data_IF_399836326410
#
_entry.id   IF_399836326410
#
_cell.length_a   1.000
_cell.length_b   1.000
_cell.length_c   1.000
_cell.angle_alpha   90.00
_cell.angle_beta   90.00
_cell.angle_gamma   90.00
#
_symmetry.space_group_name_H-M   'P 1'
#
loop_
_entity.id
_entity.type
_entity.pdbx_description
1 polymer ?
#
# COMPACT_ATOMS: atom_id res chain seq x y z
N UNK A 1 7.36 11.86 8.48
CA UNK A 1 7.61 12.23 10.36
C UNK A 1 8.77 11.35 10.23
N UNK A 2 9.61 11.83 11.08
CA UNK A 2 11.20 10.33 11.64
C UNK A 2 10.84 9.95 12.50
N UNK A 3 11.77 9.12 12.85
CA UNK A 3 11.95 7.64 13.45
C UNK A 3 11.02 7.86 14.43
N UNK A 4 11.95 8.67 15.53
CA UNK A 4 12.03 8.99 16.77
C UNK A 4 10.14 9.69 17.01
N UNK A 5 9.87 10.20 16.44
CA UNK A 5 8.89 10.90 16.50
C UNK A 5 7.25 10.02 15.96
N UNK A 6 7.97 8.61 15.45
CA UNK A 6 6.85 7.99 14.90
C UNK A 6 6.32 7.27 15.86
N UNK A 7 7.72 6.35 16.21
CA UNK A 7 7.66 5.45 17.56
C UNK A 7 7.20 5.91 19.06
N UNK A 8 7.74 7.81 18.97
CA UNK A 8 7.01 8.32 20.80
C UNK A 8 5.80 8.16 20.02
N UNK A 9 4.84 8.70 18.97
CA UNK A 9 3.55 8.29 19.29
C UNK A 9 2.70 7.25 19.18
N UNK A 10 3.17 6.11 19.02
CA UNK A 10 2.71 4.59 19.04
C UNK A 10 2.91 4.40 20.40
N UNK A 11 4.44 4.91 21.13
CA UNK A 11 4.49 4.65 22.80
C UNK A 11 3.38 5.40 23.28
N UNK A 12 3.27 6.99 23.02
CA UNK A 12 2.12 7.25 23.50
C UNK A 12 0.94 6.86 23.57
N UNK A 13 0.06 5.97 22.54
CA UNK A 13 -0.89 5.86 22.43
C UNK A 13 -0.72 3.90 22.61
N UNK A 14 -0.17 3.85 23.43
CA UNK A 14 -0.01 2.10 23.99
C UNK A 14 -1.07 1.89 24.47
N UNK A 15 -1.97 0.96 24.40
CA UNK A 15 -2.91 0.16 25.05
C UNK A 15 -4.66 1.09 24.80
N UNK A 16 -4.43 2.11 24.23
CA UNK A 16 -5.41 2.58 23.51
C UNK A 16 -6.16 1.09 22.67
N UNK A 17 -7.63 0.79 22.56
CA UNK A 17 -8.44 -0.16 21.82
C UNK A 17 -8.39 0.28 20.54
N UNK A 18 -7.87 0.77 19.37
CA UNK A 18 -7.38 1.11 18.40
C UNK A 18 -7.90 0.15 17.21
N UNK A 19 -8.91 0.06 16.26
CA UNK A 19 -8.61 -1.23 15.34
C UNK A 19 -8.40 -0.60 14.32
N UNK A 20 -8.47 0.11 14.01
CA UNK A 20 -8.07 0.97 12.62
C UNK A 20 -7.00 2.11 13.18
N UNK A 21 -5.73 1.86 12.05
CA UNK A 21 -4.39 2.90 12.42
C UNK A 21 -4.39 3.80 10.90
N UNK A 22 -4.02 4.83 10.65
CA UNK A 22 -3.66 5.47 9.06
C UNK A 22 -2.18 6.09 9.61
N UNK A 23 -1.21 6.35 9.08
CA UNK A 23 -0.25 6.69 9.23
C UNK A 23 0.36 6.88 7.50
N UNK A 24 -0.11 8.42 7.81
CA UNK A 24 0.19 9.20 6.49
C UNK A 24 1.80 9.97 7.03
N UNK A 25 2.74 10.16 5.42
CA UNK A 25 3.75 10.81 5.92
C UNK A 25 4.84 10.44 6.34
N UNK A 26 4.92 9.27 6.38
CA UNK A 26 6.17 8.13 7.21
C UNK A 26 7.68 8.16 6.42
N UNK A 27 8.67 8.84 7.03
CA UNK A 27 9.85 8.78 6.17
C UNK A 27 10.99 7.61 6.98
N UNK A 28 10.18 6.58 7.96
CA UNK A 28 10.52 5.49 8.73
C UNK A 28 9.89 4.39 7.77
N UNK A 29 10.22 3.04 7.43
CA UNK A 29 9.69 2.13 7.38
C UNK A 29 10.10 0.90 7.61
N UNK A 30 10.64 0.66 8.84
CA UNK A 30 11.66 -0.37 9.49
C UNK A 30 10.81 -1.18 10.26
N UNK A 31 11.35 -2.27 10.47
CA UNK A 31 10.69 -4.07 11.38
C UNK A 31 10.17 -3.46 12.42
N UNK A 32 11.45 -2.61 13.21
CA UNK A 32 10.81 -2.22 14.65
C UNK A 32 9.34 -0.95 14.23
N UNK A 33 9.25 -0.30 13.19
CA UNK A 33 8.32 0.23 13.14
C UNK A 33 6.81 -0.57 12.98
N UNK A 34 6.82 -2.01 12.78
CA UNK A 34 5.92 -2.36 12.18
C UNK A 34 5.30 -3.36 14.16
N UNK A 35 7.04 -3.85 14.64
CA UNK A 35 6.44 -4.55 16.01
C UNK A 35 6.25 -4.04 16.87
N UNK A 36 6.82 -2.26 17.33
CA UNK A 36 6.22 -1.36 18.21
C UNK A 36 4.41 -0.94 17.36
N UNK A 37 3.90 -1.16 16.46
CA UNK A 37 2.41 -0.83 15.80
C UNK A 37 2.06 -2.02 16.64
N UNK A 38 2.42 -3.26 16.30
CA UNK A 38 1.27 -4.55 16.74
C UNK A 38 1.85 -5.34 17.88
N UNK A 39 2.81 -4.36 18.56
CA UNK A 39 2.37 -4.56 20.22
C UNK A 39 1.34 -3.33 20.96
N UNK A 40 1.64 -2.65 20.31
CA UNK A 40 1.01 -1.09 21.22
C UNK A 40 -0.62 -1.29 20.59
N UNK A 41 -1.06 -1.89 19.42
CA UNK A 41 -2.01 -2.24 18.83
C UNK A 41 -2.67 -3.71 19.24
N UNK A 42 -2.85 -4.73 19.88
CA UNK A 42 -2.80 -6.22 19.94
C UNK A 42 -4.12 -6.45 18.79
N UNK A 43 -5.14 -5.49 18.85
CA UNK A 43 -6.61 -5.33 18.81
C UNK A 43 -6.40 -4.99 17.38
N UNK A 44 -5.63 -4.65 16.40
CA UNK A 44 -5.59 -4.04 15.23
C UNK A 44 -5.82 -4.93 14.00
N UNK A 45 -7.22 -4.00 13.67
CA UNK A 45 -7.61 -5.07 12.09
C UNK A 45 -7.19 -4.35 11.12
N UNK A 46 -7.42 -3.01 11.03
CA UNK A 46 -7.03 -2.35 9.33
C UNK A 46 -5.45 -1.55 9.85
N UNK A 47 -4.64 -1.54 9.27
CA UNK A 47 -3.38 -0.72 8.77
C UNK A 47 -3.26 -0.15 7.59
N UNK A 48 -2.98 1.32 7.32
CA UNK A 48 -2.59 2.12 6.86
C UNK A 48 -1.66 2.62 6.45
N UNK A 49 -0.34 2.21 5.53
CA UNK A 49 1.03 3.02 5.59
C UNK A 49 1.46 3.99 4.45
N UNK A 50 1.41 4.85 4.57
CA UNK A 50 1.79 5.61 3.63
C UNK A 50 3.45 6.32 3.47
N UNK A 51 3.89 5.82 2.48
CA UNK A 51 5.36 5.98 3.43
C UNK A 51 5.93 7.67 1.90
N UNK A 52 6.61 8.30 2.89
CA UNK A 52 7.00 9.73 1.43
C UNK A 52 9.00 10.27 2.06
N UNK A 53 9.11 10.21 0.91
CA UNK A 53 10.95 10.21 0.25
C UNK A 53 11.01 11.55 0.82
N UNK A 54 9.83 12.92 0.79
CA UNK A 54 10.46 13.89 0.84
C UNK A 54 9.81 14.98 1.94
N UNK A 55 9.92 15.98 2.58
CA UNK A 55 9.31 17.09 3.22
C UNK A 55 8.27 17.89 2.02
N UNK A 56 8.86 17.93 0.98
CA UNK A 56 8.15 18.95 -0.36
C UNK A 56 6.87 17.71 -0.69
N UNK A 57 7.07 16.62 -0.46
CA UNK A 57 5.73 15.75 -1.08
C UNK A 57 4.36 15.75 -0.61
N UNK A 58 3.67 16.78 -0.95
CA UNK A 58 2.63 16.95 -0.63
C UNK A 58 1.49 15.63 -0.80
N UNK A 59 1.25 15.22 -1.67
CA UNK A 59 0.41 14.01 -2.20
C UNK A 59 0.99 12.65 -2.25
N UNK A 60 0.25 11.47 -1.26
CA UNK A 60 0.69 10.20 -0.99
C UNK A 60 0.29 9.39 -2.37
N UNK A 61 1.44 10.06 -3.11
CA UNK A 61 2.03 8.91 -4.35
C UNK A 61 2.17 7.19 -3.91
N UNK A 62 2.22 6.38 -4.72
CA UNK A 62 2.66 5.42 -5.14
C UNK A 62 4.29 5.84 -5.31
N UNK A 63 4.96 5.24 -4.48
CA UNK A 63 6.32 4.99 -4.23
C UNK A 63 7.24 3.45 -4.22
N UNK A 64 8.47 3.88 -4.29
CA UNK A 64 9.29 2.79 -4.14
C UNK A 64 9.59 2.58 -2.37
N UNK A 65 9.26 1.36 -1.96
CA UNK A 65 9.53 1.75 -0.20
C UNK A 65 11.15 0.72 -0.44
N UNK A 66 11.71 1.56 1.11
CA UNK A 66 13.65 1.35 1.27
C UNK A 66 13.61 -0.81 0.68
N UNK A 67 12.61 -1.42 0.92
CA UNK A 67 13.09 -3.26 1.20
C UNK A 67 11.62 -3.53 0.35
N UNK A 68 12.27 -4.81 -0.22
CA UNK A 68 11.20 -5.51 -1.14
C UNK A 68 9.93 -6.03 0.14
N UNK A 69 8.87 -6.23 -1.33
CA UNK A 69 7.59 -6.82 -0.63
C UNK A 69 7.67 -7.86 0.21
N UNK A 70 8.71 -8.54 0.18
CA UNK A 70 8.48 -10.54 1.25
C UNK A 70 9.09 -9.77 2.17
N UNK A 71 10.23 -8.50 2.47
CA UNK A 71 10.51 -8.07 4.14
C UNK A 71 9.60 -7.64 4.58
N UNK A 72 8.34 -6.83 4.35
CA UNK A 72 7.51 -6.02 4.37
C UNK A 72 6.18 -7.28 4.79
N UNK A 73 6.20 -8.22 3.89
CA UNK A 73 5.16 -9.18 4.35
C UNK A 73 5.79 -10.16 5.88
N UNK A 74 7.00 -10.21 5.74
CA UNK A 74 7.24 -10.54 6.97
C UNK A 74 7.01 -10.46 8.31
N UNK A 75 7.43 -8.53 8.42
CA UNK A 75 7.27 -7.98 9.26
C UNK A 75 5.18 -8.08 10.13
N UNK A 76 4.71 -8.41 8.96
CA UNK A 76 3.41 -8.47 9.60
C UNK A 76 2.79 -9.80 10.20
N UNK A 77 3.35 -10.49 10.13
CA UNK A 77 3.76 -11.19 10.94
C UNK A 77 3.48 -11.60 11.96
N UNK A 78 3.27 -10.42 13.18
CA UNK A 78 3.60 -10.06 14.40
C UNK A 78 2.19 -9.70 14.86
N UNK A 79 1.04 -8.96 13.62
CA UNK A 79 -0.32 -8.71 13.93
C UNK A 79 -0.73 -9.93 14.18
N UNK A 80 -2.09 -10.44 15.07
CA UNK A 80 -3.01 -11.41 15.22
C UNK A 80 -4.34 -11.23 14.74
N UNK A 81 -4.75 -9.84 14.44
CA UNK A 81 -6.23 -9.92 14.32
C UNK A 81 -6.06 -8.95 12.86
N UNK A 82 -4.99 -8.87 12.05
CA UNK A 82 -4.68 -7.86 10.79
C UNK A 82 -5.89 -8.76 9.70
N UNK A 83 -6.68 -7.47 9.59
CA UNK A 83 -7.35 -8.20 8.13
C UNK A 83 -7.38 -7.16 7.05
N UNK A 84 -7.17 -6.07 7.65
CA UNK A 84 -7.15 -5.02 5.83
C UNK A 84 -5.14 -4.03 6.36
N UNK A 85 -5.15 -4.31 4.88
CA UNK A 85 -3.12 -3.78 4.94
C UNK A 85 -3.31 -3.51 3.56
N UNK A 86 -2.76 -1.50 3.39
CA UNK A 86 -2.88 -0.55 2.91
C UNK A 86 -1.67 0.12 2.93
N UNK A 87 -1.36 0.23 1.74
CA UNK A 87 0.14 0.71 1.29
C UNK A 87 0.26 1.63 0.36
N UNK A 88 0.82 2.95 0.22
CA UNK A 88 1.70 3.34 -1.65
C UNK A 88 2.84 2.61 -1.62
N UNK A 89 2.91 1.14 -1.91
CA UNK A 89 4.03 0.89 -2.61
C UNK A 89 4.17 0.71 -3.92
N UNK A 90 5.09 1.48 -4.84
CA UNK A 90 5.15 1.16 -6.58
C UNK A 90 4.88 0.17 -7.23
N UNK A 91 4.33 -0.80 -7.63
CA UNK A 91 4.08 -2.24 -8.27
C UNK A 91 4.39 -1.83 -9.58
N UNK A 92 4.79 -0.72 -9.98
CA UNK A 92 4.75 -0.35 -11.72
C UNK A 92 6.07 -0.94 -11.82
N UNK A 93 6.16 -2.24 -13.31
CA UNK A 93 7.40 -2.34 -13.67
C UNK A 93 8.29 -1.43 -13.81
N UNK A 94 9.74 -1.37 -13.13
CA UNK A 94 10.79 -0.19 -13.69
C UNK A 94 10.91 -0.65 -15.22
N UNK A 95 10.42 0.43 -15.80
CA UNK A 95 9.76 0.71 -17.09
C UNK A 95 11.64 0.94 -17.91
N UNK A 96 12.29 -0.62 -17.76
CA UNK A 96 13.32 -0.19 -18.56
C UNK A 96 13.29 -0.30 -19.83
N UNK A 97 13.55 1.10 -20.69
CA UNK A 97 13.55 1.33 -21.77
C UNK A 97 14.19 -0.21 -22.82
N UNK A 98 13.62 -0.74 -23.48
CA UNK A 98 14.00 -1.90 -23.87
C UNK A 98 15.11 -1.48 -25.38
N UNK A 99 15.62 -2.44 -26.08
CA UNK A 99 16.24 -1.70 -27.04
C UNK A 99 15.01 -2.37 -28.36
N UNK A 100 14.25 -2.55 -28.11
CA UNK A 100 12.90 -3.13 -28.88
C UNK A 100 12.86 -2.34 -29.98
N UNK A 101 13.07 -0.81 -29.58
CA UNK A 101 12.28 0.24 -30.92
C UNK A 101 13.37 0.60 -31.41
N UNK A 102 15.16 -0.13 -31.27
CA UNK A 102 15.99 0.15 -32.01
C UNK A 102 16.15 -0.18 -33.70
N UNK A 103 15.65 -1.49 -33.85
CA UNK A 103 15.47 -2.11 -35.13
C UNK A 103 14.22 -0.85 -36.07
N UNK A 104 13.73 -0.86 -35.51
CA UNK A 104 12.55 0.58 -35.94
C UNK A 104 12.74 1.77 -35.93
N UNK A 105 14.17 2.48 -35.30
CA UNK A 105 15.09 3.27 -35.78
C UNK A 105 15.87 3.53 -36.61
N UNK A 106 16.17 1.82 -36.97
CA UNK A 106 16.87 1.77 -37.95
C UNK A 106 16.11 1.74 -39.55
N UNK A 107 15.26 1.42 -39.57
CA UNK A 107 14.24 0.74 -41.04
C UNK A 107 13.45 1.83 -41.19
N UNK A 108 12.59 3.00 -40.73
CA UNK A 108 11.55 3.77 -40.30
C UNK A 108 10.63 2.94 -39.51
N UNK A 109 9.85 4.17 -38.61
CA UNK A 109 9.17 3.11 -37.86
C UNK A 109 7.48 2.66 -38.94
N UNK A 110 7.12 1.62 -38.86
CA UNK A 110 5.70 1.92 -39.44
C UNK A 110 4.66 2.46 -39.49
N UNK A 111 3.81 3.21 -40.40
CA UNK A 111 3.38 4.02 -40.40
C UNK A 111 2.11 4.07 -38.85
N UNK A 112 1.67 2.62 -38.77
CA UNK A 112 0.37 2.14 -38.16
C UNK A 112 1.22 1.82 -36.78
N UNK A 113 0.68 2.39 -35.54
CA UNK A 113 1.38 2.00 -34.25
C UNK A 113 0.67 0.76 -34.17
N UNK A 114 2.28 -0.26 -33.99
CA UNK A 114 2.09 -1.91 -33.22
C UNK A 114 1.50 -1.77 -32.13
N UNK A 115 0.11 -1.28 -31.92
CA UNK A 115 0.09 -1.00 -30.78
C UNK A 115 -0.64 -2.15 -29.92
N UNK A 116 -0.92 -3.56 -30.82
CA UNK A 116 -0.33 -4.59 -29.99
C UNK A 116 0.20 -5.16 -29.27
N UNK A 117 0.94 -4.27 -28.16
CA UNK A 117 1.24 -4.63 -26.64
C UNK A 117 0.88 -5.25 -26.12
N UNK A 118 0.34 -7.02 -26.48
CA UNK A 118 0.56 -7.80 -25.39
C UNK A 118 1.76 -8.05 -25.16
N UNK A 119 2.66 -7.02 -24.74
CA UNK A 119 3.98 -7.63 -23.76
C UNK A 119 3.31 -8.28 -22.65
N UNK A 120 3.69 -9.85 -22.98
CA UNK A 120 3.61 -10.62 -21.67
C UNK A 120 4.10 -9.55 -20.51
N UNK A 121 4.13 -9.18 -19.83
CA UNK A 121 3.68 -7.97 -18.85
C UNK A 121 3.59 -9.41 -17.48
N UNK A 122 3.95 -9.77 -16.72
CA UNK A 122 3.54 -10.64 -15.44
C UNK A 122 2.32 -9.45 -15.23
N UNK A 123 1.19 -9.99 -15.11
CA UNK A 123 -0.36 -9.42 -15.09
C UNK A 123 -0.55 -9.69 -13.56
N UNK A 124 -0.55 -11.54 -13.62
CA UNK A 124 -0.71 -11.81 -12.20
C UNK A 124 -0.09 -11.33 -11.03
N UNK A 125 -0.12 -10.24 -10.37
CA UNK A 125 -0.06 -10.09 -9.50
C UNK A 125 -0.78 -11.09 -7.33
N UNK A 126 -1.88 -11.54 -8.35
CA UNK A 126 -1.88 -12.44 -7.15
C UNK A 126 -1.19 -13.16 -6.40
N UNK A 127 0.16 -13.59 -6.63
CA UNK A 127 1.40 -13.39 -5.89
C UNK A 127 1.74 -12.89 -4.27
N UNK A 128 1.38 -11.51 -4.97
CA UNK A 128 2.00 -10.92 -3.75
C UNK A 128 0.53 -10.72 -2.52
N UNK A 129 -1.04 -10.88 -2.96
CA UNK A 129 -1.41 -11.35 -2.23
C UNK A 129 -1.38 -12.66 -0.64
N UNK A 130 -0.53 -13.72 -2.01
CA UNK A 130 -0.24 -15.08 -1.08
C UNK A 130 0.46 -14.77 0.12
N UNK A 131 1.89 -13.92 -0.66
CA UNK A 131 3.06 -13.72 -0.16
C UNK A 131 2.31 -13.15 1.44
N UNK A 132 2.05 -11.91 1.60
CA UNK A 132 1.46 -11.49 2.52
C UNK A 132 0.32 -12.43 3.13
N UNK A 133 -0.20 -13.49 2.71
CA UNK A 133 -1.03 -14.16 3.78
C UNK A 133 -0.04 -15.54 4.48
N UNK A 134 0.58 -15.37 3.58
CA UNK A 134 1.77 -16.44 4.28
C UNK A 134 2.29 -16.53 5.38
N UNK A 135 2.62 -15.34 5.45
CA UNK A 135 3.17 -14.35 6.97
C UNK A 135 1.70 -13.74 7.48
N UNK A 136 1.11 -13.28 7.61
CA UNK A 136 -0.53 -13.25 8.51
C UNK A 136 -1.32 -13.64 8.10
N UNK A 137 -1.77 -14.90 8.10
CA UNK A 137 -2.99 -15.76 7.84
C UNK A 137 -4.36 -15.18 8.24
N UNK A 138 -4.57 -14.25 8.91
CA UNK A 138 -5.83 -12.95 8.53
C UNK A 138 -5.95 -12.13 8.15
N UNK A 139 -5.12 -12.24 7.10
CA UNK A 139 -5.33 -10.47 6.02
C UNK A 139 -6.38 -11.47 5.21
N UNK A 140 -7.58 -10.57 5.23
CA UNK A 140 -8.59 -10.35 3.92
C UNK A 140 -8.45 -9.53 2.78
N UNK A 141 -7.54 -8.61 3.51
CA UNK A 141 -7.58 -7.67 1.94
C UNK A 141 -6.09 -6.75 1.95
N UNK A 142 -5.71 -6.57 1.03
CA UNK A 142 -4.43 -6.02 1.02
C UNK A 142 -4.83 -4.94 -0.38
N UNK A 143 -4.21 -3.48 -0.23
CA UNK A 143 -4.03 -2.19 -1.56
C UNK A 143 -3.00 -1.87 -1.18
N UNK A 144 -3.20 -1.70 -3.14
CA UNK A 144 -1.70 -0.99 -3.13
C UNK A 144 -2.30 0.59 -3.88
N UNK A 145 -1.76 2.00 -3.38
CA UNK A 145 -2.55 3.01 -3.42
C UNK A 145 -1.55 3.85 -3.93
N UNK A 146 -2.30 4.92 -4.56
CA UNK A 146 -1.46 6.03 -5.17
C UNK A 146 -2.50 7.54 -5.23
N UNK A 147 -1.77 8.69 -4.45
CA UNK A 147 -2.72 9.79 -3.75
C UNK A 147 -4.03 9.52 -3.01
N UNK A 148 -3.35 8.20 -2.31
CA UNK A 148 -5.38 8.11 -1.30
C UNK A 148 -6.31 7.09 -2.07
N UNK A 149 -5.78 6.97 -3.29
CA UNK A 149 -6.87 6.19 -4.36
C UNK A 149 -6.04 4.76 -4.07
N UNK A 150 -6.77 3.88 -4.36
CA UNK A 150 -6.05 2.14 -4.86
C UNK A 150 -6.34 2.24 -5.64
N UNK A 151 -5.11 1.96 -6.68
CA UNK A 151 -4.78 1.76 -7.36
C UNK A 151 -4.74 0.07 -8.26
N UNK A 152 -4.86 -1.00 -6.60
CA UNK A 152 -5.15 -1.96 -6.96
C UNK A 152 -5.59 -2.73 -5.86
N UNK A 153 -6.10 -3.77 -5.96
CA UNK A 153 -6.40 -4.18 -4.69
C UNK A 153 -6.89 -5.43 -4.69
N UNK A 154 -6.78 -6.67 -3.29
CA UNK A 154 -6.83 -7.87 -3.23
C UNK A 154 -7.98 -8.16 -2.14
N UNK A 155 -8.79 -9.03 -2.62
CA UNK A 155 -9.85 -9.61 -1.43
C UNK A 155 -9.51 -10.96 -1.48
N UNK A 156 -9.34 -11.24 -0.27
CA UNK A 156 -8.36 -12.53 0.20
C UNK A 156 -9.82 -13.28 0.96
N UNK A 157 -9.98 -14.35 0.79
CA UNK A 157 -10.50 -15.94 1.13
C UNK A 157 -9.91 -17.32 1.21
N UNK A 158 -10.21 -17.63 2.24
CA UNK A 158 -9.69 -19.11 2.64
C UNK A 158 -11.12 -20.19 2.29
N UNK A 159 -10.99 -21.09 0.94
CA UNK A 159 -12.13 -21.98 0.62
C UNK A 159 -12.15 -22.85 2.08
N UNK A 160 -13.54 -24.15 2.26
CA UNK A 160 -13.43 -24.89 3.12
C UNK A 160 -12.59 -25.79 2.90
N UNK A 161 -11.62 -26.12 1.95
CA UNK A 161 -10.28 -27.15 2.33
C UNK A 161 -9.32 -26.24 2.48
N UNK A 162 -9.16 -25.46 2.44
CA UNK A 162 -7.72 -24.49 2.86
C UNK A 162 -7.09 -23.68 2.37
N UNK A 163 -7.48 -23.75 0.92
CA UNK A 163 -6.69 -23.34 -0.23
C UNK A 163 -7.15 -21.26 -0.22
N UNK A 164 -6.50 -21.08 -0.92
CA UNK A 164 -6.20 -19.55 -0.33
C UNK A 164 -6.75 -19.21 -2.17
N UNK A 165 -8.15 -18.43 -1.83
CA UNK A 165 -8.49 -18.02 -3.11
C UNK A 165 -8.05 -15.89 -3.11
N UNK A 166 -7.51 -15.61 -4.07
CA UNK A 166 -7.04 -13.98 -4.52
C UNK A 166 -7.55 -14.00 -5.30
N UNK A 167 -8.77 -12.84 -5.42
CA UNK A 167 -9.31 -11.89 -6.39
C UNK A 167 -8.85 -10.45 -6.40
N UNK A 168 -8.36 -10.21 -7.44
CA UNK A 168 -7.51 -9.08 -7.93
C UNK A 168 -9.38 -8.10 -8.14
N UNK A 169 -8.93 -6.62 -7.97
CA UNK A 169 -10.27 -5.66 -8.47
C UNK A 169 -9.44 -4.42 -8.72
N UNK A 170 -9.84 -3.96 -10.34
CA UNK A 170 -9.47 -2.57 -10.49
C UNK A 170 -10.43 -1.66 -9.98
N UNK A 171 -9.14 -0.36 -9.90
CA UNK A 171 -9.46 0.75 -9.22
C UNK A 171 -11.33 1.21 -9.43
N UNK A 172 -12.22 0.92 -10.03
CA UNK A 172 -13.69 1.32 -9.83
C UNK A 172 -14.34 0.41 -9.25
N UNK A 173 -13.85 -0.50 -8.64
CA UNK A 173 -14.21 -0.92 -7.38
C UNK A 173 -13.71 -0.73 -6.28
N UNK A 174 -12.69 0.11 -6.18
CA UNK A 174 -12.14 -0.09 -4.94
C UNK A 174 -12.28 1.18 -4.11
N UNK A 175 -13.16 2.14 -4.49
CA UNK A 175 -13.86 3.37 -3.91
C UNK A 175 -14.24 3.29 -2.30
N UNK A 176 -14.62 1.99 -2.54
CA UNK A 176 -16.00 1.94 -1.50
C UNK A 176 -15.16 1.41 0.18
N UNK A 177 -14.02 0.20 -0.30
CA UNK A 177 -13.14 -0.34 -0.26
C UNK A 177 -12.21 0.72 1.01
N UNK A 178 -11.45 1.71 0.11
CA UNK A 178 -10.97 2.88 0.70
C UNK A 178 -11.76 3.97 1.89
N UNK A 179 -13.11 3.78 1.94
CA UNK A 179 -14.17 4.83 2.80
C UNK A 179 -13.89 3.78 4.08
N UNK A 180 -14.03 2.56 3.67
CA UNK A 180 -14.20 1.02 5.09
C UNK A 180 -12.60 1.28 5.68
N UNK A 181 -11.78 1.54 5.02
CA UNK A 181 -10.44 1.64 5.52
C UNK A 181 -9.92 2.76 6.45
N UNK A 182 -10.26 3.92 5.34
CA UNK A 182 -9.99 5.13 5.63
C UNK A 182 -11.29 6.12 5.51
N UNK A 183 -12.29 6.47 6.54
CA UNK A 183 -13.35 6.88 6.36
C UNK A 183 -13.40 8.54 6.42
N UNK A 184 -12.21 8.64 6.75
CA UNK A 184 -11.98 10.37 6.42
C UNK A 184 -11.03 10.60 5.51
N UNK A 185 -11.20 9.97 4.57
CA UNK A 185 -10.51 10.38 2.98
C UNK A 185 -11.04 11.47 2.30
N UNK A 186 -12.99 11.95 2.97
CA UNK A 186 -13.35 13.12 2.63
C UNK A 186 -13.64 13.69 3.91
N UNK A 187 -12.49 14.03 4.90
CA UNK A 187 -12.72 14.63 5.13
C UNK A 187 -12.32 16.14 5.21
N UNK A 188 -13.18 17.20 4.38
CA UNK A 188 -13.05 18.00 3.58
C UNK A 188 -12.26 18.96 4.49
N UNK A 189 -10.56 19.03 4.20
CA UNK A 189 -9.82 19.63 4.32
C UNK A 189 -10.21 21.50 5.45
N UNK A 190 -11.16 21.84 4.54
CA UNK A 190 -11.98 23.25 5.51
C UNK A 190 -12.19 22.83 6.36
N UNK A 191 -12.38 21.92 6.78
CA UNK A 191 -13.57 21.39 7.82
C UNK A 191 -12.83 20.61 9.03
N UNK A 192 -11.86 19.98 9.00
CA UNK A 192 -10.78 19.38 10.15
C UNK A 192 -10.45 20.14 11.11
N UNK A 193 -10.69 20.04 12.54
CA UNK A 193 -10.37 20.33 12.92
C UNK A 193 -9.16 20.45 13.67
N UNK A 194 -8.14 19.63 12.93
CA UNK A 194 -6.85 19.77 13.23
C UNK A 194 -6.26 20.50 12.24
N UNK A 195 -6.86 21.75 11.10
CA UNK A 195 -6.14 22.20 10.42
C UNK A 195 -5.27 23.60 11.09
N UNK A 196 -4.30 23.55 11.06
CA UNK A 196 -3.38 24.50 11.65
C UNK A 196 -3.60 25.70 10.56
N UNK A 197 -4.04 26.84 10.88
CA UNK A 197 -3.62 28.16 9.71
C UNK A 197 -2.45 28.61 9.61
N UNK A 198 -2.08 27.63 8.47
CA UNK A 198 -0.65 28.92 7.99
C UNK A 198 -0.66 30.09 7.57
N UNK A 199 -1.53 30.85 8.31
CA UNK A 199 -1.54 32.45 8.37
C UNK A 199 -0.30 33.12 8.88
N UNK A 200 1.06 33.37 8.79
CA UNK A 200 2.49 34.13 8.95
C UNK A 200 2.44 34.01 8.16
#
# INVERSE_FOLDING_TARGET
>A
MRREKILDLVSACHGAPLRRLVLDGLNYVGEELFHSIADAFPSLQSLALLYRQNALQRHSRARVWPEPTWIYAKYLSSFRHLRQFAWNFSIEPIYVGTNYNLPYMEEDYPDHWIGDYQLEYFSDWSCLAKLFVAHCPTLESLMFTSNRVAMLGFSISQDKTGHILVVASDSDYLDDQIEEINPYQWVNLERSPWRIDERT
#
